data_IF_523626587825
#
_entry.id   IF_523626587825
#
_cell.length_a   1.000
_cell.length_b   1.000
_cell.length_c   1.000
_cell.angle_alpha   90.00
_cell.angle_beta   90.00
_cell.angle_gamma   90.00
#
_symmetry.space_group_name_H-M   'P 1'
#
loop_
_entity.id
_entity.type
_entity.pdbx_description
1 polymer ?
#
# COMPACT_ATOMS: atom_id res chain seq x y z
N UNK A 1 -16.15 11.61 24.41
CA UNK A 1 -15.84 10.88 23.76
C UNK A 1 -16.85 9.73 23.19
N UNK A 2 -17.63 9.38 21.76
CA UNK A 2 -17.82 8.90 21.28
C UNK A 2 -17.14 7.56 20.98
N UNK A 3 -17.28 6.47 22.02
CA UNK A 3 -16.58 5.44 21.76
C UNK A 3 -16.83 4.72 20.63
N UNK A 4 -15.39 4.31 19.88
CA UNK A 4 -15.96 3.27 19.06
C UNK A 4 -16.23 2.06 19.00
N UNK A 5 -17.40 1.98 17.91
CA UNK A 5 -18.48 0.68 18.00
C UNK A 5 -17.66 -0.35 18.18
N UNK A 6 -17.91 -1.76 18.88
CA UNK A 6 -17.08 -2.64 18.70
C UNK A 6 -17.09 -3.78 17.18
N UNK A 7 -18.24 -3.06 16.15
CA UNK A 7 -18.34 -3.48 14.98
C UNK A 7 -16.90 -2.67 14.33
N UNK A 8 -17.10 -1.25 14.70
CA UNK A 8 -16.14 -0.28 14.08
C UNK A 8 -14.26 -0.66 14.76
N UNK A 9 -14.16 -1.39 15.92
CA UNK A 9 -13.18 -1.97 16.43
C UNK A 9 -12.17 -3.00 15.70
N UNK A 10 -13.56 -4.13 15.38
CA UNK A 10 -12.75 -4.83 14.18
C UNK A 10 -12.51 -4.82 13.25
N UNK A 11 -13.89 -3.49 12.44
CA UNK A 11 -13.07 -3.41 11.28
C UNK A 11 -11.44 -2.64 10.92
N UNK A 12 -11.53 -1.90 11.78
CA UNK A 12 -10.07 -1.23 12.04
C UNK A 12 -8.98 -1.99 12.30
N UNK A 13 -9.15 -3.18 12.78
CA UNK A 13 -8.44 -4.02 13.20
C UNK A 13 -8.11 -4.72 12.36
N UNK A 14 -9.12 -5.46 11.09
CA UNK A 14 -8.62 -6.20 9.64
C UNK A 14 -8.26 -5.09 8.85
N UNK A 15 -8.10 -3.63 9.25
CA UNK A 15 -7.64 -2.52 8.12
C UNK A 15 -6.21 -2.83 8.41
N UNK A 16 -5.93 -3.10 9.63
CA UNK A 16 -4.57 -3.27 10.34
C UNK A 16 -4.16 -4.17 9.83
N UNK A 17 -4.73 -5.29 9.50
CA UNK A 17 -4.41 -6.81 9.26
C UNK A 17 -3.78 -6.63 7.82
N UNK A 18 -4.80 -5.63 6.71
CA UNK A 18 -4.50 -5.45 5.50
C UNK A 18 -3.25 -4.64 4.94
N UNK A 19 -3.44 -3.61 5.70
CA UNK A 19 -2.08 -3.03 5.72
C UNK A 19 -0.24 -3.49 6.55
N UNK A 20 -0.57 -4.37 7.36
CA UNK A 20 0.42 -5.37 7.58
C UNK A 20 1.10 -6.26 6.72
N UNK A 21 -0.02 -7.02 6.24
CA UNK A 21 0.54 -7.67 5.54
C UNK A 21 0.42 -7.45 3.97
N UNK A 22 0.11 -6.11 3.28
CA UNK A 22 0.58 -5.14 2.17
C UNK A 22 2.30 -5.16 2.60
N UNK A 23 2.32 -4.49 3.40
CA UNK A 23 3.81 -4.31 4.02
C UNK A 23 4.81 -4.89 3.97
N UNK A 24 4.52 -6.16 4.59
CA UNK A 24 5.45 -7.54 4.09
C UNK A 24 5.41 -8.35 2.81
N UNK A 25 4.01 -8.44 2.20
CA UNK A 25 4.22 -8.56 0.86
C UNK A 25 5.17 -7.44 -0.41
N UNK A 26 5.02 -6.57 0.03
CA UNK A 26 5.97 -5.35 -0.70
C UNK A 26 7.69 -6.08 -0.24
N UNK A 27 7.70 -5.64 0.80
CA UNK A 27 9.47 -6.59 1.11
C UNK A 27 9.60 -8.11 -0.01
N UNK A 28 8.50 -8.81 0.64
CA UNK A 28 8.87 -9.83 -0.33
C UNK A 28 9.45 -9.11 -1.97
N UNK A 29 8.26 -8.42 -2.61
CA UNK A 29 8.58 -8.35 -4.14
C UNK A 29 10.15 -8.04 -4.33
N UNK A 30 10.67 -7.15 -3.31
CA UNK A 30 11.63 -6.45 -3.09
C UNK A 30 13.25 -7.36 -3.17
N UNK A 31 12.93 -8.58 -2.41
CA UNK A 31 13.83 -9.17 -2.26
C UNK A 31 13.86 -10.45 -3.43
N UNK A 32 12.81 -10.44 -4.12
CA UNK A 32 12.65 -11.47 -5.27
C UNK A 32 13.11 -10.41 -6.40
N UNK A 33 12.82 -9.03 -6.60
CA UNK A 33 13.74 -8.36 -7.19
C UNK A 33 14.85 -7.90 -6.78
N UNK A 34 15.44 -8.84 -6.03
CA UNK A 34 17.09 -8.42 -5.89
C UNK A 34 17.68 -9.68 -6.75
N UNK A 35 16.67 -11.01 -6.44
CA UNK A 35 17.40 -12.04 -6.80
C UNK A 35 17.09 -12.30 -8.11
N UNK A 36 16.20 -11.10 -9.06
CA UNK A 36 16.67 -10.98 -10.56
C UNK A 36 17.63 -9.75 -10.76
N UNK A 37 18.25 -9.27 -10.20
CA UNK A 37 19.33 -7.92 -10.54
C UNK A 37 18.15 -6.85 -11.01
N UNK A 38 16.96 -6.19 -9.95
CA UNK A 38 16.01 -5.34 -10.17
C UNK A 38 16.31 -4.42 -9.64
N UNK A 39 17.37 -3.66 -9.32
CA UNK A 39 17.54 -2.75 -8.31
C UNK A 39 16.91 -1.63 -8.14
N UNK A 40 16.13 -0.99 -9.20
CA UNK A 40 15.18 -0.27 -8.95
C UNK A 40 13.88 -0.26 -8.85
N UNK A 41 13.29 -1.62 -9.27
CA UNK A 41 12.13 -2.60 -8.87
C UNK A 41 12.19 -2.44 -7.30
N UNK A 42 13.47 -3.32 -6.49
CA UNK A 42 13.74 -3.61 -5.51
C UNK A 42 13.81 -2.08 -4.30
N UNK A 43 14.41 -0.71 -4.83
CA UNK A 43 14.03 0.38 -4.16
C UNK A 43 12.48 0.82 -4.34
N UNK A 44 11.91 0.35 -4.99
CA UNK A 44 10.20 0.73 -4.75
C UNK A 44 9.56 -0.17 -4.09
N UNK A 45 9.14 -0.87 -4.05
CA UNK A 45 9.01 -2.22 -3.61
C UNK A 45 9.83 -2.05 -1.45
N UNK A 46 10.77 -1.44 -1.33
CA UNK A 46 11.22 -1.12 0.32
C UNK A 46 10.43 -0.17 0.56
N UNK A 47 10.43 0.76 -0.13
CA UNK A 47 9.97 2.27 -0.12
C UNK A 47 8.54 1.82 0.20
N UNK A 48 7.52 0.96 -0.64
CA UNK A 48 6.28 0.64 -0.61
C UNK A 48 6.40 -0.05 0.86
N UNK A 49 6.96 -0.83 1.55
CA UNK A 49 6.76 -1.60 2.32
C UNK A 49 7.02 -0.84 3.56
N UNK A 50 7.84 0.05 3.61
CA UNK A 50 7.77 1.16 4.69
C UNK A 50 6.84 2.15 4.80
N UNK A 51 5.97 2.62 3.49
CA UNK A 51 4.84 3.56 3.72
C UNK A 51 3.41 2.55 3.65
N UNK A 52 2.85 1.17 3.43
CA UNK A 52 2.12 0.25 4.25
C UNK A 52 2.55 0.41 5.53
N UNK A 53 3.43 -0.32 6.33
CA UNK A 53 4.05 0.19 7.71
C UNK A 53 3.37 1.25 8.11
N UNK A 54 3.54 2.43 7.81
CA UNK A 54 3.58 3.67 8.29
C UNK A 54 2.01 3.69 7.93
N UNK A 55 1.05 3.26 6.96
CA UNK A 55 -0.10 3.34 7.22
C UNK A 55 -0.96 2.36 8.30
N UNK A 56 -0.47 0.76 8.25
CA UNK A 56 -1.12 0.15 9.76
C UNK A 56 -0.70 1.08 11.10
N UNK A 57 0.51 1.79 11.26
CA UNK A 57 0.72 2.32 12.59
C UNK A 57 0.04 3.37 12.85
N UNK A 58 -0.64 4.70 11.45
CA UNK A 58 -1.51 5.48 11.40
C UNK A 58 -2.83 4.75 12.11
N UNK A 59 -3.29 3.38 11.73
CA UNK A 59 -4.51 2.88 12.30
C UNK A 59 -4.38 2.54 14.24
N UNK A 60 -3.37 1.93 13.95
CA UNK A 60 -2.86 1.74 15.69
C UNK A 60 -3.34 2.92 16.44
N UNK A 61 -2.51 4.04 16.28
CA UNK A 61 -2.68 5.57 16.83
C UNK A 61 -3.93 6.18 16.84
N UNK A 62 -4.32 5.88 15.95
CA UNK A 62 -6.31 6.65 15.87
C UNK A 62 -6.71 5.36 17.09
N UNK A 63 -7.16 4.13 16.93
CA UNK A 63 -7.35 3.52 17.70
C UNK A 63 -7.54 3.26 19.31
N UNK A 64 -6.02 3.69 19.51
CA UNK A 64 -5.18 4.20 20.91
C UNK A 64 -5.65 5.64 21.66
N UNK A 65 -5.96 6.92 20.66
CA UNK A 65 -5.98 7.83 20.70
C UNK A 65 -7.80 7.95 20.99
N UNK A 66 -8.21 6.94 20.50
CA UNK A 66 -9.92 6.31 20.73
C UNK A 66 -10.24 5.46 22.19
N UNK A 67 -9.06 5.34 22.59
CA UNK A 67 -8.88 4.61 23.75
C UNK A 67 -9.59 2.97 23.98
N UNK A 68 -8.71 2.31 22.98
CA UNK A 68 -9.37 1.44 22.66
C UNK A 68 -8.04 0.32 22.10
N UNK A 69 -7.57 -0.38 22.77
CA UNK A 69 -6.00 -1.31 22.25
C UNK A 69 -6.68 -1.94 20.76
N UNK A 70 -5.45 -1.79 19.65
CA UNK A 70 -5.66 -2.16 18.68
C UNK A 70 -4.86 -3.56 19.17
N UNK A 71 -5.16 -4.47 18.06
CA UNK A 71 -4.81 -5.74 18.08
C UNK A 71 -3.01 -6.07 16.94
N UNK A 72 -2.29 -6.73 17.36
CA UNK A 72 -1.39 -7.07 16.46
C UNK A 72 -1.62 -8.44 15.60
N UNK A 73 -1.57 -8.25 14.78
CA UNK A 73 -2.50 -9.49 13.57
C UNK A 73 -1.21 -10.71 13.16
N UNK A 74 -1.42 -11.89 12.86
CA UNK A 74 -0.65 -12.95 12.36
C UNK A 74 -0.31 -12.35 10.90
N UNK A 75 0.84 -12.11 10.47
CA UNK A 75 1.01 -12.26 9.06
C UNK A 75 1.18 -13.52 8.36
N UNK A 76 -0.12 -13.46 7.22
CA UNK A 76 0.39 -14.71 6.34
C UNK A 76 1.53 -14.30 5.66
N UNK A 77 2.36 -15.46 5.33
CA UNK A 77 3.23 -15.64 4.17
C UNK A 77 3.19 -15.65 3.15
N UNK A 78 3.42 -13.85 2.30
CA UNK A 78 3.39 -13.60 1.32
C UNK A 78 3.94 -14.51 -0.12
N UNK A 79 3.49 -14.53 -1.24
CA UNK A 79 3.88 -15.25 -1.73
C UNK A 79 5.75 -15.33 -2.58
N UNK A 80 6.59 -16.23 -2.97
CA UNK A 80 7.63 -16.17 -2.31
C UNK A 80 8.09 -16.55 -4.02
N UNK A 81 7.18 -17.36 -5.38
CA UNK A 81 7.11 -16.93 -6.36
C UNK A 81 6.62 -16.12 -7.19
N UNK A 82 7.03 -15.54 -8.32
CA UNK A 82 6.83 -14.49 -9.54
C UNK A 82 7.47 -15.43 -10.85
N UNK A 83 7.00 -15.63 -11.60
CA UNK A 83 7.08 -15.84 -13.35
C UNK A 83 7.70 -14.58 -14.12
N UNK A 84 7.18 -13.19 -13.67
CA UNK A 84 8.12 -11.92 -13.85
C UNK A 84 7.93 -11.00 -13.26
N UNK A 85 8.02 -10.02 -13.47
CA UNK A 85 7.98 -8.71 -12.83
C UNK A 85 6.75 -7.83 -13.70
N UNK A 86 6.15 -8.26 -14.19
CA UNK A 86 4.90 -7.99 -14.77
C UNK A 86 3.57 -8.65 -13.99
N UNK A 87 4.20 -10.18 -13.81
CA UNK A 87 3.14 -10.63 -12.87
C UNK A 87 2.99 -10.49 -11.93
N UNK A 88 4.13 -9.89 -10.89
CA UNK A 88 4.51 -9.31 -9.68
C UNK A 88 3.82 -7.86 -9.63
N UNK A 89 3.49 -7.09 -10.59
CA UNK A 89 2.74 -5.73 -10.74
C UNK A 89 1.57 -6.23 -11.07
N UNK A 90 1.18 -6.96 -11.77
CA UNK A 90 -0.14 -7.67 -11.96
C UNK A 90 -0.89 -7.85 -10.51
N UNK A 91 -0.28 -8.43 -9.54
CA UNK A 91 -0.99 -9.19 -8.23
C UNK A 91 -0.46 -7.65 -7.36
N UNK A 92 0.24 -6.96 -7.44
CA UNK A 92 0.34 -5.38 -6.70
C UNK A 92 -0.78 -4.64 -7.07
N UNK A 93 -1.51 -4.64 -8.25
CA UNK A 93 -2.28 -3.57 -8.33
C UNK A 93 -3.23 -4.51 -7.80
N UNK A 94 -3.93 -5.75 -7.83
CA UNK A 94 -4.90 -6.34 -7.16
C UNK A 94 -5.05 -6.08 -5.79
N UNK A 95 -3.83 -6.18 -4.78
CA UNK A 95 -3.74 -6.00 -3.78
C UNK A 95 -3.88 -4.70 -3.12
N UNK A 96 -3.80 -3.72 -4.13
CA UNK A 96 -3.97 -2.21 -3.99
C UNK A 96 -5.63 -1.78 -4.36
N UNK A 97 -5.90 -2.43 -4.56
CA UNK A 97 -7.55 -2.21 -5.07
C UNK A 97 -8.55 -3.47 -4.09
N UNK A 98 -7.80 -4.48 -3.70
CA UNK A 98 -8.27 -5.15 -2.62
C UNK A 98 -8.68 -4.20 -1.12
N UNK A 99 -7.51 -3.03 -0.69
CA UNK A 99 -6.81 -2.05 0.43
C UNK A 99 -8.08 -0.96 -0.09
N UNK A 100 -7.95 -0.66 -1.41
CA UNK A 100 -8.93 0.73 -1.33
C UNK A 100 -10.59 0.16 -1.51
N UNK A 101 -11.30 -1.00 -1.99
CA UNK A 101 -12.42 -1.54 -1.10
C UNK A 101 -12.34 -1.88 -0.22
N UNK A 102 -11.53 -1.66 0.56
CA UNK A 102 -11.73 -2.43 2.35
C UNK A 102 -11.58 -1.34 3.41
N UNK A 103 -11.10 0.53 2.58
CA UNK A 103 -11.39 1.42 3.01
C UNK A 103 -12.39 2.19 2.68
N UNK A 104 -12.67 1.90 1.33
CA UNK A 104 -14.42 2.07 1.22
C UNK A 104 -15.63 1.60 2.36
N UNK A 105 -15.26 0.61 2.42
CA UNK A 105 -15.87 -0.59 3.42
C UNK A 105 -15.88 -0.03 5.04
N UNK A 106 -14.79 0.30 5.29
CA UNK A 106 -14.55 1.40 6.22
C UNK A 106 -15.27 2.72 6.65
N UNK A 107 -15.33 3.40 5.51
CA UNK A 107 -15.92 4.27 5.37
C UNK A 107 -17.39 4.77 5.09
N UNK A 108 -18.16 3.45 4.73
CA UNK A 108 -19.16 3.15 4.43
C UNK A 108 -19.69 2.83 6.21
N UNK A 109 -18.93 1.99 6.63
CA UNK A 109 -19.54 1.47 8.06
C UNK A 109 -19.47 2.78 8.87
N UNK A 110 -18.97 3.75 8.68
CA UNK A 110 -18.40 5.05 9.67
C UNK A 110 -19.85 6.03 9.33
N UNK A 111 -20.16 5.88 8.06
CA UNK A 111 -21.16 6.16 7.52
C UNK A 111 -22.32 6.05 8.11
N UNK A 112 -22.90 4.71 7.84
CA UNK A 112 -24.03 3.67 8.37
C UNK A 112 -23.91 4.04 9.93
N UNK A 113 -22.91 4.13 10.79
CA UNK A 113 -22.99 4.21 12.59
C UNK A 113 -22.69 5.93 12.77
N UNK A 114 -23.01 7.19 11.87
CA UNK A 114 -22.47 8.34 12.26
C UNK A 114 -21.61 8.74 12.77
N UNK A 115 -20.69 8.01 12.28
CA UNK A 115 -19.18 8.18 13.64
C UNK A 115 -18.39 9.24 12.86
N UNK A 116 -18.78 10.50 12.67
CA UNK A 116 -18.33 11.82 11.83
C UNK A 116 -16.68 11.96 11.97
N UNK A 117 -16.03 11.40 13.21
CA UNK A 117 -14.59 10.96 13.79
C UNK A 117 -13.59 9.82 12.96
N UNK A 118 -14.68 9.07 12.55
CA UNK A 118 -13.60 7.76 11.74
C UNK A 118 -13.21 8.49 10.19
N UNK A 119 -14.88 8.97 10.34
CA UNK A 119 -15.12 9.29 8.59
C UNK A 119 -14.18 10.22 8.12
N UNK A 120 -13.55 11.62 8.92
CA UNK A 120 -13.15 12.31 8.96
C UNK A 120 -11.62 12.06 9.26
N UNK A 121 -10.98 11.00 9.59
CA UNK A 121 -10.16 10.21 9.89
C UNK A 121 -9.25 9.49 8.37
N UNK A 122 -10.75 8.60 8.13
CA UNK A 122 -10.30 8.07 6.78
C UNK A 122 -10.31 8.69 5.48
N UNK A 123 -10.51 10.20 5.26
CA UNK A 123 -10.36 10.70 4.17
C UNK A 123 -8.85 10.86 3.59
N UNK A 124 -7.95 10.48 5.00
CA UNK A 124 -6.81 10.60 4.46
C UNK A 124 -6.27 9.20 3.78
N UNK A 125 -6.82 8.64 4.03
CA UNK A 125 -6.54 7.30 3.19
C UNK A 125 -6.95 6.90 1.99
N UNK A 126 -8.36 7.57 1.71
CA UNK A 126 -8.80 7.66 0.57
C UNK A 126 -8.40 8.47 -0.42
N UNK A 127 -7.81 9.47 -0.01
CA UNK A 127 -6.53 10.69 -0.87
C UNK A 127 -5.31 9.91 -1.05
N UNK A 128 -4.88 8.88 -0.36
CA UNK A 128 -3.87 7.75 -0.42
C UNK A 128 -4.11 6.77 -1.39
N UNK A 129 -4.93 5.98 -1.26
CA UNK A 129 -5.21 4.85 -1.72
C UNK A 129 -5.25 5.19 -3.35
N UNK A 130 -5.77 6.19 -3.59
CA UNK A 130 -6.35 7.33 -5.44
C UNK A 130 -4.66 7.30 -5.46
N UNK A 131 -3.48 8.22 -4.99
CA UNK A 131 -2.35 8.01 -5.58
C UNK A 131 -1.51 6.96 -5.49
N UNK A 132 -1.99 5.72 -4.61
CA UNK A 132 -1.39 4.75 -4.70
C UNK A 132 -1.85 3.82 -6.02
N UNK A 133 -3.04 4.11 -6.47
CA UNK A 133 -3.61 3.23 -7.46
C UNK A 133 -2.93 3.73 -8.92
N UNK A 134 -2.70 5.65 -8.61
CA UNK A 134 -2.07 5.93 -9.88
C UNK A 134 -0.78 6.03 -9.88
N UNK A 135 -0.26 5.72 -9.47
CA UNK A 135 1.35 4.93 -9.34
C UNK A 135 1.74 3.80 -9.82
N UNK A 136 0.77 3.12 -9.43
CA UNK A 136 1.13 1.71 -9.85
C UNK A 136 0.42 1.40 -11.52
N UNK A 137 -0.60 2.01 -11.61
CA UNK A 137 -1.25 2.42 -13.05
C UNK A 137 -0.43 2.81 -13.66
N UNK A 138 0.45 3.74 -13.50
CA UNK A 138 1.83 4.31 -14.37
C UNK A 138 2.48 3.51 -14.62
N UNK A 139 3.35 2.81 -14.03
CA UNK A 139 3.60 1.67 -13.54
C UNK A 139 3.50 0.12 -14.95
N UNK A 140 2.64 0.35 -14.63
CA UNK A 140 2.03 -0.61 -15.37
C UNK A 140 1.79 -0.41 -16.82
N UNK A 141 1.10 0.77 -16.94
CA UNK A 141 1.41 1.78 -18.32
C UNK A 141 2.61 1.39 -18.94
N UNK A 142 3.82 1.91 -18.00
CA UNK A 142 5.27 1.75 -18.92
C UNK A 142 5.42 0.60 -19.41
N UNK A 143 5.39 -0.62 -18.52
CA UNK A 143 5.83 -1.96 -18.27
C UNK A 143 4.60 -2.63 -19.76
N UNK A 144 3.74 -2.29 -20.20
CA UNK A 144 3.16 -2.40 -21.36
C UNK A 144 3.53 -2.14 -22.74
N UNK A 145 4.12 -0.39 -22.52
CA UNK A 145 4.48 0.06 -23.53
C UNK A 145 6.04 -0.59 -23.75
N UNK A 146 6.71 -0.83 -22.71
CA UNK A 146 8.16 -1.48 -23.40
C UNK A 146 7.95 -2.68 -23.38
N UNK A 147 7.07 -3.61 -23.27
CA UNK A 147 6.48 -5.01 -24.04
C UNK A 147 7.50 -5.82 -23.16
N UNK A 148 7.81 -7.24 -24.12
CA UNK A 148 8.79 -7.75 -24.47
C UNK A 148 10.28 -7.89 -24.98
N UNK A 149 11.05 -7.93 -24.40
CA UNK A 149 12.50 -8.82 -25.24
C UNK A 149 13.67 -8.61 -24.58
N UNK A 150 14.81 -8.69 -25.22
CA UNK A 150 15.94 -9.32 -24.62
C UNK A 150 16.84 -7.72 -23.21
N UNK A 151 16.23 -6.75 -23.77
CA UNK A 151 16.61 -5.45 -23.14
C UNK A 151 14.92 -5.12 -21.95
N UNK A 152 14.37 -5.67 -22.53
CA UNK A 152 12.77 -5.07 -21.64
C UNK A 152 12.86 -5.28 -19.82
N UNK A 153 13.45 -5.99 -19.36
CA UNK A 153 13.92 -6.05 -17.80
C UNK A 153 14.69 -4.81 -17.26
N UNK A 154 15.61 -4.49 -18.28
CA UNK A 154 16.62 -3.20 -17.92
C UNK A 154 15.87 -2.07 -18.00
N UNK A 155 15.35 -1.54 -18.90
CA UNK A 155 14.26 -0.86 -19.19
C UNK A 155 13.13 -0.42 -18.16
N UNK A 156 12.23 -1.20 -17.87
CA UNK A 156 11.15 -1.68 -16.62
C UNK A 156 12.12 -1.17 -15.38
N UNK A 157 13.27 -1.88 -14.76
CA UNK A 157 13.63 -1.47 -13.80
C UNK A 157 14.13 0.27 -13.99
N UNK A 158 14.61 0.24 -14.82
CA UNK A 158 15.11 2.17 -14.83
C UNK A 158 13.73 2.84 -15.06
N UNK A 159 12.62 2.69 -15.70
CA UNK A 159 11.68 3.26 -15.39
C UNK A 159 10.76 3.35 -14.06
N UNK A 160 10.84 2.41 -13.46
CA UNK A 160 10.47 2.40 -12.45
C UNK A 160 10.99 2.94 -11.40
N UNK A 161 12.82 2.74 -11.25
CA UNK A 161 13.37 3.93 -10.86
C UNK A 161 12.98 4.95 -10.69
N UNK A 162 13.15 5.68 -11.96
CA UNK A 162 12.70 6.94 -12.46
C UNK A 162 11.41 7.27 -11.58
N UNK A 163 10.35 6.92 -11.82
CA UNK A 163 9.00 7.01 -11.26
C UNK A 163 8.64 7.21 -9.96
N UNK A 164 9.74 6.02 -8.89
CA UNK A 164 9.86 5.83 -7.55
C UNK A 164 10.59 7.10 -7.06
N UNK A 165 11.58 7.93 -8.16
CA UNK A 165 12.86 9.08 -7.49
C UNK A 165 11.64 10.29 -7.53
N UNK A 166 10.49 10.19 -8.75
CA UNK A 166 9.62 11.50 -8.87
C UNK A 166 8.91 11.49 -8.16
N UNK A 167 8.05 10.13 -7.01
CA UNK A 167 6.95 10.46 -6.01
C UNK A 167 7.64 10.63 -4.88
N UNK A 168 9.33 10.34 -4.58
CA UNK A 168 9.97 11.14 -3.71
C UNK A 168 10.14 12.42 -3.05
N UNK A 169 10.37 12.58 -4.65
CA UNK A 169 10.91 13.96 -4.71
C UNK A 169 9.12 15.27 -4.76
N UNK A 170 8.24 14.66 -5.03
CA UNK A 170 6.47 15.38 -4.93
C UNK A 170 6.57 15.72 -3.31
N UNK A 171 6.59 14.17 -2.55
CA UNK A 171 6.47 14.47 -1.46
C UNK A 171 7.04 14.94 -0.33
N UNK A 172 8.62 15.11 -0.58
CA UNK A 172 9.74 16.16 0.05
C UNK A 172 8.70 17.17 -0.24
N UNK A 173 8.31 17.59 -1.02
CA UNK A 173 8.05 19.17 -1.29
C UNK A 173 6.67 19.38 -1.02
N UNK A 174 5.22 18.42 -0.62
CA UNK A 174 4.52 18.65 0.28
C UNK A 174 4.78 18.62 1.26
N UNK A 175 5.64 17.95 2.19
CA UNK A 175 6.10 18.09 3.52
C UNK A 175 7.28 19.21 3.92
N UNK A 176 7.21 20.12 2.77
CA UNK A 176 8.26 21.55 3.37
C UNK A 176 9.61 21.58 3.55
N UNK A 177 10.21 20.31 2.95
CA UNK A 177 11.57 20.20 3.19
C UNK A 177 12.34 20.76 2.03
#
# INVERSE_FOLDING_TARGET
MIDLSPQMQQAINNQISYEGYASNFYLALAYWCDDQALEGCKKFFIRQSDEERFHMLKLYEYMSESGVLPITPAIAQPPINYTSIQEAFQKVFEQERSVTLSIHNLLKLAQDENDYNTQHFLQWYVDEQREEEAVIRTIMDRIKVIGEGGQSLYYIDKEVEKINLQVVAAEAMEKGE
#
